data_IF_259014495803
#
_entry.id   IF_259014495803
#
_cell.length_a   1.000
_cell.length_b   1.000
_cell.length_c   1.000
_cell.angle_alpha   90.00
_cell.angle_beta   90.00
_cell.angle_gamma   90.00
#
_symmetry.space_group_name_H-M   'P 1'
#
loop_
_entity.id
_entity.type
_entity.pdbx_description
1 polymer ?
#
# COMPACT_ATOMS: atom_id res chain seq x y z
N UNK A 1 -2.17 12.65 -29.92
CA UNK A 1 -1.94 13.23 -28.30
C UNK A 1 -1.20 12.00 -27.40
N UNK A 2 0.00 12.87 -26.80
CA UNK A 2 0.77 12.44 -26.05
C UNK A 2 0.32 12.28 -24.91
N UNK A 3 0.50 11.71 -24.30
CA UNK A 3 0.43 12.10 -22.50
C UNK A 3 1.51 10.97 -21.85
N UNK A 4 1.94 11.83 -20.00
CA UNK A 4 2.86 11.52 -18.96
C UNK A 4 3.82 11.11 -19.47
N UNK A 5 4.89 11.81 -21.14
CA UNK A 5 5.88 11.36 -21.75
C UNK A 5 6.46 12.65 -21.95
N UNK A 6 7.68 12.26 -22.36
CA UNK A 6 8.33 13.54 -23.05
C UNK A 6 8.31 13.05 -24.54
N UNK A 7 7.82 14.48 -25.09
CA UNK A 7 7.37 13.74 -26.76
C UNK A 7 8.43 14.96 -27.50
N UNK A 8 8.62 14.52 -28.77
CA UNK A 8 9.13 15.34 -29.51
C UNK A 8 8.13 14.69 -31.02
N UNK A 9 8.00 15.78 -32.26
CA UNK A 9 7.87 15.21 -33.50
C UNK A 9 8.79 16.18 -34.31
N UNK A 10 9.24 15.29 -35.80
CA UNK A 10 9.68 15.83 -36.69
C UNK A 10 9.15 15.64 -38.15
N UNK A 11 8.91 16.87 -38.79
CA UNK A 11 8.34 16.52 -39.91
C UNK A 11 9.05 16.76 -40.64
N UNK A 12 8.93 16.17 -42.00
CA UNK A 12 9.92 15.53 -43.27
C UNK A 12 10.94 16.91 -44.05
N UNK A 13 9.97 17.91 -43.98
CA UNK A 13 10.82 19.03 -43.73
C UNK A 13 11.98 19.52 -43.55
N UNK A 14 12.06 18.77 -42.27
CA UNK A 14 13.33 19.46 -40.80
C UNK A 14 12.06 20.65 -40.10
N UNK A 15 10.58 20.61 -40.29
CA UNK A 15 11.12 21.45 -39.29
C UNK A 15 10.89 20.53 -37.93
N UNK A 16 11.65 20.77 -37.04
CA UNK A 16 11.03 20.30 -35.41
C UNK A 16 10.55 20.75 -34.17
N UNK A 17 9.82 20.71 -34.06
CA UNK A 17 9.26 20.85 -32.84
C UNK A 17 9.87 19.99 -31.33
N UNK A 18 10.95 20.69 -31.25
CA UNK A 18 12.00 20.57 -29.97
C UNK A 18 11.17 20.08 -28.91
N UNK A 19 11.95 18.80 -28.17
CA UNK A 19 11.30 18.28 -26.92
C UNK A 19 10.44 19.20 -26.41
N UNK A 20 9.05 18.53 -26.03
CA UNK A 20 7.89 18.65 -24.73
C UNK A 20 7.71 17.85 -23.73
N UNK A 21 7.93 18.48 -22.47
CA UNK A 21 7.66 17.84 -21.39
C UNK A 21 6.04 18.16 -20.31
N UNK A 22 5.29 18.97 -21.60
CA UNK A 22 4.01 19.06 -20.93
C UNK A 22 3.08 17.70 -20.92
N UNK A 23 2.72 16.75 -20.03
CA UNK A 23 1.68 15.90 -19.64
C UNK A 23 0.74 15.72 -20.76
N UNK A 24 -0.01 17.03 -21.52
CA UNK A 24 -0.46 16.75 -22.44
C UNK A 24 0.01 17.96 -23.71
N UNK A 25 0.02 17.70 -24.94
CA UNK A 25 0.38 18.25 -26.30
C UNK A 25 -0.56 17.90 -27.64
N UNK A 26 -0.91 18.74 -28.02
CA UNK A 26 -1.60 18.74 -29.58
C UNK A 26 -0.58 19.63 -30.55
N UNK A 27 0.06 18.98 -31.59
CA UNK A 27 0.30 19.85 -33.04
C UNK A 27 -0.37 19.86 -33.93
N UNK A 28 -0.16 20.81 -34.06
CA UNK A 28 -0.66 21.70 -35.56
C UNK A 28 -0.19 20.29 -36.90
N UNK A 29 -1.00 19.79 -37.93
CA UNK A 29 -0.61 18.81 -39.03
C UNK A 29 -0.67 19.84 -40.24
N UNK A 30 0.52 19.95 -40.96
CA UNK A 30 0.24 20.44 -42.38
C UNK A 30 0.32 19.07 -43.73
N UNK A 31 -0.57 19.39 -44.50
CA UNK A 31 -0.82 18.16 -45.73
C UNK A 31 0.40 18.11 -46.53
N UNK A 32 0.50 16.83 -46.99
CA UNK A 32 1.66 16.79 -47.71
C UNK A 32 2.85 16.23 -46.83
N UNK A 33 3.04 16.63 -45.68
CA UNK A 33 3.96 16.22 -45.04
C UNK A 33 3.97 14.63 -44.16
N UNK A 34 5.36 14.09 -44.18
CA UNK A 34 5.02 12.91 -43.16
C UNK A 34 5.67 13.29 -41.92
N UNK A 35 5.23 12.60 -40.67
CA UNK A 35 6.16 13.24 -39.30
C UNK A 35 6.10 12.00 -38.74
N UNK A 36 7.44 12.03 -38.04
CA UNK A 36 7.97 11.08 -37.05
C UNK A 36 7.49 11.30 -35.25
N UNK A 37 7.00 11.22 -34.93
CA UNK A 37 6.52 10.98 -33.54
C UNK A 37 7.26 10.33 -32.73
N UNK A 38 7.89 10.78 -31.45
CA UNK A 38 8.69 10.04 -30.24
C UNK A 38 8.07 10.15 -29.15
N UNK A 39 7.93 9.01 -28.14
CA UNK A 39 7.04 9.24 -27.37
C UNK A 39 8.35 8.38 -25.99
N UNK A 40 8.65 9.01 -24.77
CA UNK A 40 9.37 8.22 -23.83
C UNK A 40 8.35 8.69 -22.74
N UNK A 41 8.72 7.81 -21.73
CA UNK A 41 8.22 7.31 -20.73
C UNK A 41 9.28 8.65 -19.73
N UNK A 42 8.41 9.58 -19.22
CA UNK A 42 9.14 10.68 -18.28
C UNK A 42 10.57 10.22 -17.51
N UNK A 43 11.81 10.56 -17.45
CA UNK A 43 12.74 9.96 -16.70
C UNK A 43 13.67 11.16 -15.93
N UNK A 44 14.01 11.22 -14.58
CA UNK A 44 15.30 12.14 -14.23
C UNK A 44 16.02 12.11 -15.13
N UNK A 45 17.04 13.23 -14.99
CA UNK A 45 17.94 13.61 -16.03
C UNK A 45 19.23 13.77 -15.25
N UNK A 46 19.15 13.25 -14.25
CA UNK A 46 20.60 13.21 -13.34
C UNK A 46 21.39 12.15 -13.76
N UNK A 47 22.85 12.61 -13.41
CA UNK A 47 23.86 11.49 -14.18
C UNK A 47 24.56 10.48 -13.24
N UNK A 48 24.32 10.94 -11.94
CA UNK A 48 24.13 10.02 -10.44
C UNK A 48 23.20 10.19 -9.58
N UNK A 49 23.19 9.30 -9.03
CA UNK A 49 21.98 9.28 -7.71
C UNK A 49 22.55 10.75 -6.68
N UNK A 50 23.55 10.99 -6.57
CA UNK A 50 24.13 12.05 -5.55
C UNK A 50 23.59 13.51 -6.75
N UNK A 51 24.03 13.58 -8.13
CA UNK A 51 23.45 14.39 -8.32
C UNK A 51 21.85 14.80 -8.93
N UNK A 52 21.04 13.73 -8.37
CA UNK A 52 19.58 13.42 -8.26
C UNK A 52 19.17 14.10 -7.09
N UNK A 53 19.67 13.21 -6.18
CA UNK A 53 19.26 14.29 -4.84
C UNK A 53 19.73 15.73 -4.59
N UNK A 54 20.62 16.06 -4.87
CA UNK A 54 21.36 17.48 -5.04
C UNK A 54 20.54 18.66 -5.87
N UNK A 55 19.85 18.19 -6.79
CA UNK A 55 18.73 18.63 -7.84
C UNK A 55 17.97 18.82 -7.01
N UNK A 56 17.20 17.45 -6.75
CA UNK A 56 16.16 17.57 -5.85
C UNK A 56 15.92 18.39 -5.20
N UNK A 57 16.80 18.41 -4.13
CA UNK A 57 16.89 19.74 -3.14
C UNK A 57 16.77 20.88 -3.02
N UNK A 58 17.77 21.33 -4.04
CA UNK A 58 17.85 22.31 -4.49
C UNK A 58 16.48 22.71 -5.32
N UNK A 59 15.59 21.78 -6.34
CA UNK A 59 14.40 22.33 -6.79
C UNK A 59 13.50 22.32 -5.63
N UNK A 60 13.04 21.74 -5.07
CA UNK A 60 12.12 22.14 -3.72
C UNK A 60 12.53 23.04 -2.69
N UNK A 61 13.44 23.73 -2.78
CA UNK A 61 13.74 25.25 -2.56
C UNK A 61 13.86 26.32 -3.28
N UNK A 62 13.42 26.03 -4.51
CA UNK A 62 13.24 26.92 -5.53
C UNK A 62 12.35 27.84 -5.43
N UNK A 63 12.69 29.52 -5.77
CA UNK A 63 11.56 30.24 -5.92
C UNK A 63 10.05 30.05 -6.60
N UNK A 64 10.69 29.28 -7.43
CA UNK A 64 9.18 28.36 -8.58
C UNK A 64 8.61 27.50 -7.25
N UNK A 65 8.79 26.82 -7.01
CA UNK A 65 8.38 26.10 -5.70
C UNK A 65 7.53 26.70 -4.90
N UNK A 66 8.67 27.49 -4.16
CA UNK A 66 8.04 28.54 -2.80
C UNK A 66 7.05 28.72 -3.27
N UNK A 67 6.76 29.54 -4.33
CA UNK A 67 5.76 30.46 -5.49
C UNK A 67 4.41 29.65 -4.91
N UNK A 68 4.59 28.41 -6.01
CA UNK A 68 3.67 26.93 -5.63
C UNK A 68 2.79 26.78 -4.49
N UNK A 69 3.95 26.72 -3.59
CA UNK A 69 3.90 26.62 -1.80
C UNK A 69 2.74 27.44 -1.40
N UNK A 70 3.34 29.04 -1.63
CA UNK A 70 2.41 29.76 -1.17
C UNK A 70 1.30 29.83 -1.74
N UNK A 71 1.19 30.03 -2.81
CA UNK A 71 -0.10 29.92 -3.41
C UNK A 71 -1.19 28.74 -3.04
N UNK A 72 -0.95 27.67 -2.71
CA UNK A 72 -1.53 26.30 -2.47
C UNK A 72 -2.20 26.58 -0.85
N UNK A 73 -1.21 27.54 0.13
CA UNK A 73 -1.64 27.59 1.30
C UNK A 73 -2.20 29.14 1.69
N UNK A 74 -2.21 29.93 0.59
CA UNK A 74 -3.60 30.95 0.59
C UNK A 74 -5.28 30.71 0.51
N UNK A 75 -5.17 28.98 -0.01
CA UNK A 75 -6.52 28.15 -0.12
C UNK A 75 -6.44 27.36 1.28
N UNK A 76 -5.85 27.45 2.28
CA UNK A 76 -5.71 27.14 3.75
C UNK A 76 -5.33 25.44 3.58
N UNK A 77 -4.48 25.40 2.22
CA UNK A 77 -3.93 23.71 2.09
C UNK A 77 -2.55 23.45 2.03
N UNK A 78 -2.26 22.40 3.44
CA UNK A 78 -0.95 22.15 4.53
C UNK A 78 -0.43 21.01 2.96
N UNK A 79 1.02 21.91 2.92
CA UNK A 79 1.92 21.34 1.86
C UNK A 79 2.78 20.65 2.87
N UNK A 80 3.22 19.74 3.23
CA UNK A 80 4.51 18.58 3.67
C UNK A 80 5.09 18.34 2.49
N UNK A 81 6.82 19.12 2.84
CA UNK A 81 7.80 18.36 2.88
C UNK A 81 8.91 17.60 3.27
N UNK A 82 9.27 16.08 3.31
CA UNK A 82 10.05 15.44 4.01
C UNK A 82 11.23 15.90 4.21
N UNK A 83 11.48 16.03 5.99
CA UNK A 83 12.51 16.72 6.53
C UNK A 83 13.91 16.63 6.22
N UNK A 84 13.82 15.43 5.31
CA UNK A 84 15.25 15.25 4.10
C UNK A 84 15.01 14.01 3.19
N UNK A 85 16.27 13.57 2.68
CA UNK A 85 16.10 12.25 1.76
C UNK A 85 16.74 11.45 2.94
N UNK A 86 15.91 11.00 3.89
CA UNK A 86 16.39 10.61 4.81
C UNK A 86 16.95 9.33 5.40
N UNK A 87 16.85 8.45 4.15
CA UNK A 87 16.91 6.80 4.31
C UNK A 87 17.19 6.57 2.93
N UNK A 88 19.11 6.86 2.54
CA UNK A 88 19.74 6.20 1.38
C UNK A 88 19.58 4.86 1.03
N UNK A 89 19.76 4.05 2.28
CA UNK A 89 19.35 2.36 2.18
C UNK A 89 18.35 1.99 1.92
N UNK A 90 17.12 2.54 2.37
CA UNK A 90 15.89 2.61 1.46
C UNK A 90 15.76 3.08 0.34
N UNK A 91 16.23 3.99 -0.35
CA UNK A 91 16.48 4.28 -1.87
C UNK A 91 17.00 3.46 -2.27
N UNK A 92 18.18 3.23 -2.19
CA UNK A 92 19.16 2.08 -2.97
C UNK A 92 18.50 0.86 -2.93
N UNK A 93 17.36 0.73 -2.27
CA UNK A 93 16.69 -0.86 -2.38
C UNK A 93 15.22 -0.84 -3.07
N UNK A 94 15.00 0.08 -3.08
CA UNK A 94 13.36 0.81 -3.88
C UNK A 94 14.28 0.97 -5.53
N UNK A 95 15.73 1.69 -5.69
CA UNK A 95 16.37 1.38 -7.11
C UNK A 95 16.62 0.25 -7.26
N UNK A 96 17.14 -0.70 -6.72
CA UNK A 96 17.59 -2.12 -6.80
C UNK A 96 16.28 -2.77 -7.33
N UNK A 97 14.78 -2.78 -6.26
CA UNK A 97 13.98 -3.67 -6.54
C UNK A 97 12.57 -3.42 -7.79
N UNK A 98 12.41 -2.00 -7.55
CA UNK A 98 11.45 -1.33 -8.78
C UNK A 98 12.09 -0.63 -9.99
N UNK A 99 13.29 -0.73 -10.11
CA UNK A 99 13.83 0.48 -11.51
C UNK A 99 14.36 -0.32 -11.99
N UNK A 100 15.11 -1.78 -10.96
CA UNK A 100 16.06 -2.46 -12.00
C UNK A 100 17.42 -2.10 -11.96
N UNK A 101 17.82 -0.98 -10.87
CA UNK A 101 19.04 -0.49 -11.16
C UNK A 101 18.58 1.44 -11.23
N UNK A 102 18.09 1.47 -12.24
CA UNK A 102 17.64 3.00 -13.37
C UNK A 102 17.22 4.02 -11.91
N UNK A 103 17.91 4.83 -11.32
CA UNK A 103 18.02 5.42 -10.50
C UNK A 103 17.01 7.21 -11.15
N UNK A 104 16.94 6.62 -12.49
CA UNK A 104 16.54 7.73 -13.19
C UNK A 104 14.43 7.64 -13.17
N UNK A 105 14.54 6.43 -12.95
CA UNK A 105 13.22 6.13 -12.57
C UNK A 105 12.43 6.78 -11.47
N UNK A 106 13.25 7.15 -10.70
CA UNK A 106 12.77 7.23 -8.96
C UNK A 106 12.68 8.88 -9.27
N UNK A 107 10.91 9.19 -8.83
CA UNK A 107 10.40 10.43 -8.38
C UNK A 107 10.45 10.85 -7.08
N UNK A 108 10.30 9.67 -6.02
CA UNK A 108 9.28 10.41 -4.59
C UNK A 108 11.12 10.68 -3.92
N UNK A 109 12.09 11.19 -4.60
CA UNK A 109 13.16 12.02 -4.19
C UNK A 109 13.01 13.49 -3.52
N UNK A 110 12.21 14.10 -4.76
CA UNK A 110 11.84 15.47 -4.58
C UNK A 110 10.66 15.64 -4.71
N UNK A 111 9.86 15.09 -3.45
CA UNK A 111 8.74 14.58 -3.00
C UNK A 111 7.90 15.19 -2.14
N UNK A 112 6.49 16.33 -2.14
CA UNK A 112 5.91 16.96 -1.41
C UNK A 112 4.54 16.01 -1.44
N UNK A 113 3.55 16.20 0.32
CA UNK A 113 2.44 15.69 0.16
C UNK A 113 1.32 16.84 0.14
N UNK A 114 0.41 17.14 0.02
CA UNK A 114 -0.28 18.23 -0.12
C UNK A 114 -1.58 17.37 0.38
N UNK A 115 -1.92 18.16 1.55
CA UNK A 115 -2.91 17.77 2.45
C UNK A 115 -4.70 18.33 2.22
N UNK A 116 -4.98 18.24 2.03
CA UNK A 116 -6.36 18.87 1.74
C UNK A 116 -7.43 18.62 3.02
N UNK A 117 -8.33 19.48 3.32
CA UNK A 117 -9.46 18.93 4.75
C UNK A 117 -10.78 18.30 4.17
N UNK A 118 -10.77 18.35 2.75
CA UNK A 118 -12.05 17.94 1.75
C UNK A 118 -12.10 18.15 0.40
N UNK A 119 -12.77 17.41 -0.29
CA UNK A 119 -13.11 17.34 -1.76
C UNK A 119 -12.66 18.56 -3.04
N UNK A 120 -13.36 19.65 -2.39
CA UNK A 120 -13.15 20.77 -2.54
C UNK A 120 -12.03 21.65 -2.45
N UNK A 121 -11.24 21.79 -1.40
CA UNK A 121 -9.86 21.81 -1.59
C UNK A 121 -8.86 20.96 -2.37
N UNK A 122 -9.26 19.71 -1.99
CA UNK A 122 -8.24 18.66 -2.93
C UNK A 122 -8.02 19.14 -4.71
N UNK A 123 -9.71 19.17 -4.91
CA UNK A 123 -9.82 20.09 -6.29
C UNK A 123 -9.21 21.23 -6.93
N UNK A 124 -9.31 22.50 -5.75
CA UNK A 124 -8.21 23.42 -5.57
C UNK A 124 -6.48 23.19 -5.89
N UNK A 125 -6.50 22.40 -5.19
CA UNK A 125 -4.74 21.90 -5.12
C UNK A 125 -4.49 21.13 -6.36
N UNK A 126 -5.55 20.44 -7.14
CA UNK A 126 -5.22 19.67 -8.48
C UNK A 126 -4.65 20.93 -9.60
N UNK A 127 -5.90 21.82 -9.55
CA UNK A 127 -6.39 23.19 -10.35
C UNK A 127 -4.94 24.22 -10.15
N UNK A 128 -4.31 24.65 -8.96
CA UNK A 128 -3.84 24.87 -8.30
C UNK A 128 -1.89 24.62 -9.17
N UNK A 129 -1.43 23.40 -9.14
CA UNK A 129 -1.07 22.25 -9.71
C UNK A 129 -0.73 22.51 -11.01
N UNK A 130 -2.02 22.47 -11.79
CA UNK A 130 -2.07 22.55 -12.84
C UNK A 130 -1.77 23.28 -13.94
N UNK A 131 -1.82 24.81 -13.26
CA UNK A 131 -1.46 26.46 -13.71
C UNK A 131 0.31 26.12 -13.50
N UNK A 132 0.96 24.90 -13.05
CA UNK A 132 2.00 25.34 -13.02
C UNK A 132 2.67 26.06 -13.36
N UNK A 133 2.58 26.61 -14.76
CA UNK A 133 3.50 27.61 -16.15
C UNK A 133 3.99 28.97 -15.33
N UNK A 134 2.48 29.10 -14.34
CA UNK A 134 2.81 30.43 -13.78
C UNK A 134 4.12 30.63 -13.06
N UNK A 135 4.07 29.77 -12.67
CA UNK A 135 5.78 29.46 -11.87
C UNK A 135 6.76 29.39 -12.01
N UNK A 136 6.95 29.00 -13.35
CA UNK A 136 7.80 28.66 -14.25
C UNK A 136 7.59 27.00 -14.37
N UNK A 137 6.57 26.16 -13.80
CA UNK A 137 7.23 25.17 -13.85
C UNK A 137 5.90 24.42 -15.18
N UNK A 138 6.68 23.27 -15.26
CA UNK A 138 5.73 22.26 -16.47
C UNK A 138 4.87 21.02 -15.47
N UNK A 139 3.62 21.25 -15.73
CA UNK A 139 3.17 19.90 -15.62
C UNK A 139 3.76 18.88 -16.70
N UNK A 140 4.04 17.40 -15.91
CA UNK A 140 4.76 16.37 -17.46
C UNK A 140 3.93 15.35 -16.91
N UNK A 141 3.43 15.14 -15.52
CA UNK A 141 2.32 13.74 -15.27
C UNK A 141 1.13 14.21 -14.67
N UNK A 142 0.00 13.77 -14.89
CA UNK A 142 -1.12 13.73 -14.45
C UNK A 142 -1.73 12.73 -14.00
N UNK A 143 -1.91 12.40 -12.70
CA UNK A 143 -2.65 11.14 -12.44
C UNK A 143 -3.43 10.93 -11.51
N UNK A 144 -4.82 11.26 -11.53
CA UNK A 144 -5.87 10.79 -10.88
C UNK A 144 -6.24 9.54 -10.04
N UNK A 145 -5.71 9.03 -9.03
CA UNK A 145 -6.02 7.71 -8.48
C UNK A 145 -7.20 8.29 -7.26
N UNK A 146 -7.54 9.62 -6.98
CA UNK A 146 -8.61 9.56 -6.00
C UNK A 146 -9.77 9.20 -6.52
N UNK A 147 -9.80 9.66 -7.68
CA UNK A 147 -11.11 8.83 -8.49
C UNK A 147 -11.25 7.70 -8.65
N UNK A 148 -10.27 6.85 -9.19
CA UNK A 148 -9.83 5.97 -10.01
C UNK A 148 -8.94 4.84 -8.76
N UNK A 149 -9.38 3.54 -8.89
CA UNK A 149 -8.73 2.66 -8.21
C UNK A 149 -7.26 2.64 -8.29
N UNK A 150 -6.06 3.22 -7.67
CA UNK A 150 -4.94 2.56 -7.92
C UNK A 150 -4.98 0.91 -7.50
N UNK A 151 -3.69 0.82 -7.43
CA UNK A 151 -3.63 -1.13 -7.76
C UNK A 151 -3.54 -1.33 -6.21
N UNK A 152 -2.86 -0.33 -4.98
CA UNK A 152 -3.23 -0.72 -3.95
C UNK A 152 -4.37 -0.28 -3.20
N UNK A 153 -5.22 0.52 -3.93
CA UNK A 153 -6.84 1.28 -3.34
C UNK A 153 -6.18 2.91 -2.69
N UNK A 154 -5.01 3.18 -2.48
CA UNK A 154 -4.56 4.04 -2.09
C UNK A 154 -5.38 5.19 -2.44
N UNK A 155 -5.70 5.97 -2.08
CA UNK A 155 -6.40 7.76 -2.70
C UNK A 155 -5.31 8.74 -2.49
N UNK A 156 -5.51 9.06 -3.82
CA UNK A 156 -4.49 10.26 -3.75
C UNK A 156 -4.23 11.02 -4.99
N UNK A 157 -4.35 12.67 -5.85
CA UNK A 157 -3.60 12.75 -7.18
C UNK A 157 -2.55 13.03 -6.91
N UNK A 158 -1.61 12.28 -7.81
CA UNK A 158 -0.43 12.49 -8.52
C UNK A 158 0.08 13.00 -9.31
N UNK A 159 0.41 14.06 -9.03
CA UNK A 159 1.19 15.25 -9.92
C UNK A 159 2.86 15.66 -10.47
N UNK A 160 3.10 15.16 -11.23
CA UNK A 160 4.90 15.38 -11.65
C UNK A 160 4.96 16.76 -11.98
N UNK A 161 6.00 17.89 -11.55
CA UNK A 161 6.30 19.12 -11.94
C UNK A 161 7.88 18.76 -12.51
N UNK A 162 7.65 19.01 -14.18
CA UNK A 162 9.46 19.93 -13.74
C UNK A 162 9.83 20.91 -13.93
N UNK A 163 10.62 20.95 -13.26
CA UNK A 163 11.86 22.34 -12.77
C UNK A 163 12.63 22.45 -13.63
N UNK A 164 12.14 23.43 -14.97
CA UNK A 164 13.48 23.42 -15.92
C UNK A 164 14.62 23.79 -15.53
N UNK A 165 14.87 24.81 -14.32
CA UNK A 165 15.74 25.38 -14.07
C UNK A 165 16.99 24.83 -13.46
N UNK A 166 16.77 23.53 -13.16
CA UNK A 166 17.38 22.46 -11.98
C UNK A 166 17.00 21.06 -12.79
N UNK A 167 16.70 20.81 -14.03
CA UNK A 167 16.53 19.91 -15.47
C UNK A 167 16.46 18.40 -14.47
N UNK A 168 15.12 18.66 -13.52
CA UNK A 168 14.83 17.48 -12.29
C UNK A 168 13.00 17.45 -12.60
N UNK A 169 12.42 16.35 -12.32
CA UNK A 169 10.89 16.03 -11.59
C UNK A 169 10.94 16.11 -10.10
N UNK A 170 9.82 16.84 -9.92
CA UNK A 170 9.38 16.87 -8.48
C UNK A 170 8.14 16.38 -8.39
N UNK A 171 7.45 15.52 -7.48
CA UNK A 171 6.54 14.68 -7.12
C UNK A 171 5.33 15.45 -6.16
N UNK A 172 4.27 16.25 -6.63
CA UNK A 172 3.29 16.55 -6.07
C UNK A 172 1.71 15.26 -5.91
N UNK A 173 2.24 14.88 -4.47
CA UNK A 173 1.00 13.96 -4.13
C UNK A 173 -0.20 14.67 -3.30
N UNK A 174 -1.37 14.81 -3.50
CA UNK A 174 -2.29 15.33 -3.14
C UNK A 174 -3.37 14.19 -2.55
N UNK A 175 -3.77 14.61 -1.86
CA UNK A 175 -4.59 13.73 -0.25
C UNK A 175 -5.77 14.45 0.53
N UNK A 176 -6.59 14.27 1.47
CA UNK A 176 -7.25 14.07 2.17
C UNK A 176 -6.24 13.93 3.59
N UNK A 177 -6.86 15.15 4.69
CA UNK A 177 -6.21 14.65 5.54
C UNK A 177 -6.76 13.27 6.65
N UNK A 178 -7.99 13.10 6.37
CA UNK A 178 -8.82 11.81 6.37
C UNK A 178 -8.05 10.76 6.31
N UNK A 179 -6.93 10.72 4.99
CA UNK A 179 -6.57 9.42 4.31
C UNK A 179 -4.99 9.26 4.35
N UNK A 180 -4.50 10.14 5.17
CA UNK A 180 -3.08 10.59 4.87
C UNK A 180 -2.71 9.43 6.09
N UNK A 181 -1.88 8.48 6.18
CA UNK A 181 -0.55 8.07 6.88
C UNK A 181 0.33 8.67 7.38
N UNK A 182 0.68 10.36 7.13
CA UNK A 182 1.75 10.81 7.42
C UNK A 182 1.93 11.52 8.76
N UNK A 183 2.50 10.73 9.58
CA UNK A 183 2.65 11.38 10.97
C UNK A 183 2.73 12.50 11.02
N UNK A 184 2.12 12.82 12.36
CA UNK A 184 1.40 14.13 12.72
C UNK A 184 0.35 14.75 12.27
N UNK A 185 0.34 14.39 10.94
CA UNK A 185 -1.03 14.87 10.05
C UNK A 185 -2.27 13.82 10.11
N UNK A 186 -2.16 12.98 10.36
CA UNK A 186 -2.66 11.50 9.92
C UNK A 186 -3.73 11.70 11.85
N UNK A 187 -5.16 11.01 11.01
CA UNK A 187 -6.19 10.96 12.36
C UNK A 187 -6.09 9.00 12.03
N UNK A 188 -5.68 8.25 11.53
CA UNK A 188 -5.63 6.94 11.45
C UNK A 188 -4.54 6.41 12.60
N UNK A 189 -5.41 5.25 13.37
CA UNK A 189 -4.11 5.03 14.23
C UNK A 189 -2.88 4.04 13.78
N UNK A 190 -2.01 3.69 14.13
CA UNK A 190 -0.84 2.99 13.80
C UNK A 190 -0.61 3.24 12.61
N UNK A 191 -0.42 4.66 12.17
CA UNK A 191 -0.44 5.31 10.43
C UNK A 191 0.96 4.68 9.39
N UNK A 192 1.77 3.90 10.63
CA UNK A 192 3.04 3.10 9.57
C UNK A 192 3.07 1.92 9.31
N UNK A 193 1.47 0.95 9.84
CA UNK A 193 0.88 -0.01 9.02
C UNK A 193 0.88 -0.56 7.93
N UNK A 194 -0.11 0.19 7.48
CA UNK A 194 -0.42 0.11 6.07
C UNK A 194 0.39 0.29 5.05
N UNK A 195 1.76 1.55 5.57
CA UNK A 195 2.80 1.31 4.70
C UNK A 195 3.68 0.30 4.66
N UNK A 196 4.51 0.16 5.77
CA UNK A 196 5.86 -1.55 6.11
C UNK A 196 4.79 -2.53 5.77
N UNK A 197 3.55 -2.85 5.80
CA UNK A 197 3.08 -3.98 5.23
C UNK A 197 3.32 -4.05 3.73
N UNK A 198 2.85 -2.65 3.17
CA UNK A 198 3.24 -2.86 1.82
C UNK A 198 4.65 -2.49 1.08
N UNK A 199 5.28 -2.10 1.88
CA UNK A 199 6.79 -2.73 1.68
C UNK A 199 7.01 -4.32 2.10
N UNK A 200 6.87 -5.00 2.64
CA UNK A 200 7.36 -6.08 2.47
C UNK A 200 6.92 -7.27 1.89
N UNK A 201 5.56 -7.07 1.11
CA UNK A 201 4.82 -7.48 0.15
C UNK A 201 5.09 -7.24 -1.49
N UNK A 202 5.99 -5.75 -1.27
CA UNK A 202 6.26 -4.95 -2.43
C UNK A 202 7.89 -5.73 -2.76
N UNK A 203 8.14 -6.02 -2.10
CA UNK A 203 9.70 -6.72 -1.58
C UNK A 203 9.97 -8.44 -2.36
N UNK A 204 8.56 -8.72 -2.16
CA UNK A 204 8.29 -10.62 -2.50
C UNK A 204 8.15 -10.92 -3.76
N UNK A 205 9.06 -11.72 -4.26
CA UNK A 205 9.23 -11.95 -5.81
C UNK A 205 9.42 -13.93 -4.96
N UNK A 206 8.12 -14.57 -5.41
CA UNK A 206 7.81 -15.73 -4.64
C UNK A 206 8.70 -16.83 -5.77
N UNK A 207 9.34 -17.42 -5.86
CA UNK A 207 10.03 -18.29 -6.48
C UNK A 207 9.31 -19.49 -7.11
N UNK A 208 8.41 -20.27 -6.89
CA UNK A 208 7.83 -21.28 -6.66
C UNK A 208 6.13 -21.13 -6.62
N UNK A 209 5.44 -21.31 -7.61
CA UNK A 209 4.07 -21.21 -8.49
C UNK A 209 3.27 -21.85 -7.38
N UNK A 210 3.28 -22.02 -6.50
CA UNK A 210 2.25 -22.76 -5.54
C UNK A 210 1.92 -21.78 -4.27
N UNK A 211 2.44 -22.01 -2.89
CA UNK A 211 1.79 -21.65 -1.90
C UNK A 211 2.27 -20.40 -1.29
N UNK A 212 3.42 -19.77 -1.55
CA UNK A 212 3.63 -18.07 -1.70
C UNK A 212 3.11 -17.72 -3.17
N UNK A 213 2.33 -17.99 -3.53
CA UNK A 213 1.85 -17.12 -4.40
C UNK A 213 0.23 -16.80 -3.80
N UNK A 214 0.05 -17.73 -3.57
CA UNK A 214 -1.60 -17.56 -3.17
C UNK A 214 -1.12 -16.91 -1.74
N UNK A 215 -0.09 -17.17 -0.76
CA UNK A 215 -0.09 -15.79 0.54
C UNK A 215 0.24 -14.12 -0.19
N UNK A 216 0.85 -14.59 -1.14
CA UNK A 216 1.77 -12.86 -1.59
C UNK A 216 0.22 -12.34 -1.63
N UNK A 217 -1.09 -12.81 -3.23
CA UNK A 217 -2.05 -12.94 -3.53
C UNK A 217 -2.67 -12.20 -2.33
N UNK A 218 -2.71 -13.19 -1.32
CA UNK A 218 -3.78 -12.70 -0.04
C UNK A 218 -3.45 -11.78 0.81
N UNK A 219 -1.95 -11.27 0.57
CA UNK A 219 -1.38 -10.52 1.64
C UNK A 219 -1.50 -9.03 0.68
N UNK A 220 -1.67 -9.05 -0.52
CA UNK A 220 -2.14 -7.95 -1.74
C UNK A 220 -3.82 -7.63 -1.63
N UNK A 221 -4.49 -8.18 -1.14
CA UNK A 221 -6.01 -8.62 -0.95
C UNK A 221 -6.39 -7.78 0.19
N UNK A 222 -5.32 -8.18 1.41
CA UNK A 222 -5.45 -7.73 3.05
C UNK A 222 -4.95 -6.25 2.75
N UNK A 223 -3.73 -5.75 2.56
CA UNK A 223 -3.54 -4.22 2.15
C UNK A 223 -4.95 -3.74 0.86
N UNK A 224 -5.29 -3.97 0.31
CA UNK A 224 -6.25 -3.20 -0.41
C UNK A 224 -7.68 -3.30 0.22
N UNK A 225 -8.20 -4.09 1.36
CA UNK A 225 -9.10 -3.93 2.17
C UNK A 225 -8.59 -3.11 3.33
N UNK A 226 -7.29 -3.14 3.65
CA UNK A 226 -7.01 -1.89 4.51
C UNK A 226 -6.85 -0.49 3.87
N UNK A 227 -6.98 -0.71 3.12
CA UNK A 227 -6.59 0.93 2.34
C UNK A 227 -8.13 1.01 1.94
N UNK A 228 -8.92 0.13 1.72
CA UNK A 228 -10.75 0.66 1.59
C UNK A 228 -11.15 1.16 2.83
N UNK A 229 -10.55 0.84 4.17
CA UNK A 229 -10.63 1.54 5.29
C UNK A 229 -10.45 2.73 5.55
N UNK A 230 -8.86 2.73 5.13
CA UNK A 230 -8.77 3.72 5.23
C UNK A 230 -8.79 5.09 4.66
N UNK A 231 -9.09 5.19 3.32
CA UNK A 231 -9.32 5.91 2.43
C UNK A 231 -11.20 5.68 2.19
N UNK A 232 -11.54 5.23 3.10
CA UNK A 232 -13.18 4.83 2.80
C UNK A 232 -13.64 4.55 1.19
N UNK A 233 -13.32 3.56 0.36
CA UNK A 233 -14.28 3.15 0.18
C UNK A 233 -14.79 1.96 0.24
N UNK A 234 -15.31 1.85 1.30
CA UNK A 234 -16.34 1.16 1.85
C UNK A 234 -16.78 1.99 2.66
N UNK A 235 -17.94 2.06 3.09
CA UNK A 235 -18.92 3.08 3.62
C UNK A 235 -18.44 2.97 4.81
N UNK A 236 -19.20 3.99 5.96
CA UNK A 236 -19.02 3.92 7.48
C UNK A 236 -19.90 2.90 7.90
N UNK A 237 -20.71 2.32 7.64
CA UNK A 237 -21.50 1.27 8.11
C UNK A 237 -20.91 0.13 8.24
N UNK A 238 -20.37 -0.57 6.35
CA UNK A 238 -19.66 -1.71 6.73
C UNK A 238 -18.02 -1.89 7.66
N UNK A 239 -17.34 -0.27 7.49
CA UNK A 239 -16.32 -0.18 8.90
C UNK A 239 -16.89 -0.65 10.11
N UNK A 240 -18.08 0.15 10.57
CA UNK A 240 -18.79 0.03 11.43
C UNK A 240 -18.79 -1.87 11.97
N UNK A 241 -19.31 -2.48 11.14
CA UNK A 241 -19.60 -3.70 10.83
C UNK A 241 -18.52 -4.86 11.15
N UNK A 242 -17.68 -4.17 10.50
CA UNK A 242 -15.65 -4.66 10.83
C UNK A 242 -15.55 -4.79 11.83
N UNK A 243 -15.56 -3.45 12.30
CA UNK A 243 -15.03 -2.90 13.98
C UNK A 243 -16.04 -3.53 14.71
N UNK A 244 -17.30 -3.54 15.04
CA UNK A 244 -18.12 -4.82 16.18
C UNK A 244 -17.22 -5.88 16.44
N UNK A 245 -16.50 -6.40 15.24
CA UNK A 245 -16.22 -7.88 15.32
C UNK A 245 -14.69 -7.80 15.96
N UNK A 246 -14.05 -6.63 16.05
CA UNK A 246 -12.85 -6.46 17.25
C UNK A 246 -13.21 -7.22 18.41
N UNK A 247 -11.77 -7.88 18.61
CA UNK A 247 -11.42 -8.07 19.64
C UNK A 247 -9.92 -8.20 20.32
N UNK A 248 -9.71 -7.34 21.28
CA UNK A 248 -8.33 -7.48 21.96
C UNK A 248 -7.78 -8.49 22.20
N UNK A 249 -6.42 -8.71 21.42
CA UNK A 249 -5.49 -9.79 22.27
C UNK A 249 -5.66 -10.02 23.59
N UNK A 250 -5.90 -9.33 24.73
CA UNK A 250 -5.70 -9.53 25.60
C UNK A 250 -7.18 -10.26 25.96
N UNK A 251 -7.90 -10.81 25.13
CA UNK A 251 -9.29 -11.12 25.27
C UNK A 251 -9.50 -12.51 24.81
N UNK A 252 -8.77 -12.62 23.78
CA UNK A 252 -9.02 -13.67 22.78
C UNK A 252 -7.60 -14.71 23.14
N UNK A 253 -6.61 -14.08 23.24
CA UNK A 253 -4.81 -14.72 23.34
C UNK A 253 -4.67 -15.53 22.19
N UNK A 254 -3.83 -14.52 21.05
CA UNK A 254 -3.74 -14.57 20.10
C UNK A 254 -2.47 -15.50 19.77
N UNK A 255 -2.56 -16.68 19.38
CA UNK A 255 -1.87 -18.18 19.73
C UNK A 255 -0.45 -17.95 18.39
N UNK A 256 0.78 -17.33 18.70
CA UNK A 256 2.13 -17.49 18.29
C UNK A 256 2.02 -18.70 17.18
N UNK A 257 2.34 -18.27 15.85
CA UNK A 257 2.93 -19.87 14.91
C UNK A 257 3.97 -20.41 15.41
N UNK A 258 3.76 -21.91 15.61
CA UNK A 258 4.84 -22.42 15.90
C UNK A 258 6.79 -22.17 15.26
N UNK A 259 6.42 -22.16 14.01
CA UNK A 259 6.98 -21.76 13.18
C UNK A 259 8.17 -20.78 13.08
N UNK A 260 7.52 -19.62 14.04
CA UNK A 260 8.14 -18.20 14.29
C UNK A 260 9.02 -18.64 15.59
N UNK A 261 8.35 -19.72 16.48
CA UNK A 261 8.43 -19.60 18.16
C UNK A 261 10.40 -20.42 18.16
N UNK A 262 10.38 -21.07 16.80
CA UNK A 262 11.69 -22.06 16.36
C UNK A 262 12.92 -21.71 15.88
N UNK A 263 12.40 -20.58 15.39
CA UNK A 263 13.50 -19.69 13.98
C UNK A 263 14.09 -18.84 15.14
N UNK A 264 15.62 -18.52 14.58
CA UNK A 264 15.95 -16.66 14.88
C UNK A 264 15.40 -15.86 14.03
N UNK A 265 16.05 -14.72 14.07
CA UNK A 265 15.53 -13.52 13.84
C UNK A 265 16.00 -13.40 12.38
N UNK A 266 17.28 -14.10 11.95
CA UNK A 266 17.91 -13.90 11.01
C UNK A 266 17.41 -14.83 10.01
N UNK A 267 16.72 -16.12 10.51
CA UNK A 267 16.09 -17.38 9.61
C UNK A 267 14.50 -16.68 9.20
N UNK A 268 14.53 -15.83 10.19
CA UNK A 268 13.11 -15.08 9.66
C UNK A 268 13.09 -13.85 8.95
N UNK A 269 14.18 -13.14 9.02
CA UNK A 269 14.55 -12.39 8.04
C UNK A 269 15.09 -12.87 6.64
N UNK A 270 15.61 -13.80 6.72
CA UNK A 270 15.83 -14.75 4.98
C UNK A 270 14.48 -15.11 4.25
N UNK A 271 12.92 -15.40 4.80
CA UNK A 271 12.22 -15.58 4.71
C UNK A 271 10.91 -14.44 4.34
N UNK A 272 10.09 -14.42 3.17
CA UNK A 272 9.08 -13.22 3.51
C UNK A 272 8.09 -13.77 3.81
N UNK A 273 8.01 -14.61 3.97
CA UNK A 273 6.55 -15.53 4.56
C UNK A 273 6.24 -15.38 5.95
N UNK A 274 7.59 -15.64 6.21
CA UNK A 274 7.78 -15.44 7.57
C UNK A 274 7.80 -14.04 8.87
N UNK A 275 8.57 -13.07 7.77
CA UNK A 275 8.80 -11.80 7.76
C UNK A 275 6.99 -11.14 8.16
N UNK A 276 6.52 -11.56 7.27
CA UNK A 276 4.92 -11.21 7.09
C UNK A 276 4.14 -11.74 8.29
N UNK A 277 4.29 -13.05 8.32
CA UNK A 277 3.46 -13.55 9.95
C UNK A 277 3.86 -12.87 11.20
N UNK A 278 4.91 -13.01 10.77
CA UNK A 278 5.19 -12.26 12.58
C UNK A 278 5.48 -10.65 12.19
N UNK A 279 5.50 -10.09 11.38
CA UNK A 279 4.68 -8.40 11.10
C UNK A 279 3.44 -8.36 11.87
N UNK A 280 3.08 -9.14 11.20
CA UNK A 280 0.83 -9.34 11.18
C UNK A 280 0.67 -9.91 13.20
N UNK A 281 1.52 -10.70 13.40
CA UNK A 281 1.32 -11.15 14.54
C UNK A 281 1.51 -10.33 15.81
N UNK A 282 2.51 -9.63 15.38
CA UNK A 282 3.51 -8.47 16.26
C UNK A 282 2.22 -7.50 16.59
N UNK A 283 1.89 -7.11 15.01
CA UNK A 283 0.87 -5.76 15.04
C UNK A 283 -0.54 -6.34 15.88
N UNK A 284 -0.77 -8.04 15.58
CA UNK A 284 -1.88 -7.68 16.75
C UNK A 284 -1.93 -7.97 18.14
N UNK A 285 -0.67 -7.99 18.66
CA UNK A 285 -0.28 -8.22 20.13
C UNK A 285 0.04 -6.95 20.77
N UNK A 286 0.28 -5.64 19.33
CA UNK A 286 0.87 -4.64 20.05
C UNK A 286 0.00 -3.31 19.73
N UNK A 287 -1.03 -3.71 18.79
CA UNK A 287 -1.81 -2.58 18.23
C UNK A 287 -3.25 -2.43 19.29
N UNK A 288 -3.59 -1.69 19.74
CA UNK A 288 -5.00 -1.32 20.62
C UNK A 288 -5.46 -0.16 20.18
N UNK A 289 -6.09 -0.68 19.04
CA UNK A 289 -6.75 0.57 18.56
C UNK A 289 -8.26 0.79 19.13
N UNK A 290 -8.61 2.28 19.32
CA UNK A 290 -9.84 2.72 19.65
C UNK A 290 -11.02 3.35 18.60
N UNK A 291 -10.31 3.53 17.41
CA UNK A 291 -11.45 4.34 17.34
C UNK A 291 -11.87 3.01 15.74
N UNK A 292 -13.43 3.74 15.64
CA UNK A 292 -13.70 2.55 14.42
C UNK A 292 -12.63 1.92 13.33
N UNK A 293 -11.71 2.94 12.77
CA UNK A 293 -10.92 2.50 11.46
C UNK A 293 -9.90 1.74 12.27
N UNK A 294 -9.19 1.81 13.14
CA UNK A 294 -8.07 1.19 13.79
C UNK A 294 -9.26 -0.01 14.07
N UNK A 295 -9.99 -0.32 14.60
CA UNK A 295 -10.97 -1.70 14.99
C UNK A 295 -10.85 -2.78 13.69
N UNK A 296 -11.25 -1.83 12.51
CA UNK A 296 -11.71 -2.29 11.42
C UNK A 296 -10.37 -2.99 10.85
N UNK A 297 -9.03 -2.58 10.58
CA UNK A 297 -8.29 -2.49 10.51
C UNK A 297 -7.53 -3.78 10.96
N UNK A 298 -7.53 -3.79 12.34
CA UNK A 298 -7.38 -5.20 13.00
C UNK A 298 -8.10 -6.15 12.86
N UNK A 299 -9.16 -6.31 13.07
CA UNK A 299 -9.87 -7.26 12.31
C UNK A 299 -9.20 -7.86 11.20
N UNK A 300 -9.23 -7.29 9.98
CA UNK A 300 -8.80 -7.29 8.66
C UNK A 300 -7.77 -7.83 8.82
N UNK A 301 -6.66 -7.95 9.95
CA UNK A 301 -5.91 -8.32 10.05
C UNK A 301 -5.76 -9.80 10.43
N UNK A 302 -6.40 -9.57 11.78
CA UNK A 302 -6.97 -10.90 12.41
C UNK A 302 -7.44 -12.28 11.15
N UNK A 303 -8.51 -12.01 10.24
CA UNK A 303 -9.17 -12.78 9.54
C UNK A 303 -8.10 -13.11 8.81
N UNK A 304 -6.98 -12.61 8.09
CA UNK A 304 -5.94 -12.78 7.37
C UNK A 304 -4.98 -13.72 8.12
N UNK A 305 -4.34 -13.46 9.38
CA UNK A 305 -3.62 -14.24 10.05
C UNK A 305 -4.28 -15.75 10.46
N UNK A 306 -5.64 -15.58 11.11
CA UNK A 306 -6.33 -16.97 11.05
C UNK A 306 -6.10 -18.13 9.78
N UNK A 307 -6.79 -16.89 9.16
CA UNK A 307 -6.86 -18.08 7.52
C UNK A 307 -5.63 -18.72 6.86
N UNK A 308 -4.85 -17.61 6.52
CA UNK A 308 -3.68 -17.84 5.74
C UNK A 308 -2.48 -17.67 5.91
N UNK A 309 -1.87 -17.78 7.15
CA UNK A 309 -0.67 -17.58 8.71
C UNK A 309 -0.77 -18.51 9.24
N UNK A 310 -1.96 -19.14 10.23
CA UNK A 310 -2.02 -20.00 11.12
C UNK A 310 -2.70 -21.38 10.04
N UNK A 311 -4.03 -21.26 9.19
CA UNK A 311 -4.53 -22.11 8.76
C UNK A 311 -6.26 -22.47 9.13
N UNK A 312 -7.02 -22.58 8.41
CA UNK A 312 -8.58 -22.62 9.01
C UNK A 312 -8.55 -23.91 9.84
N UNK A 313 -7.72 -24.85 9.84
CA UNK A 313 -7.25 -26.50 10.15
C UNK A 313 -7.18 -26.00 12.08
N UNK A 314 -6.20 -24.93 11.86
CA UNK A 314 -5.34 -24.70 13.43
C UNK A 314 -6.30 -23.61 14.24
N UNK A 315 -6.49 -23.54 15.74
CA UNK A 315 -6.70 -22.60 16.29
C UNK A 315 -5.58 -21.26 16.20
N UNK A 316 -6.25 -20.36 15.97
CA UNK A 316 -5.28 -18.91 15.85
C UNK A 316 -5.27 -17.52 17.27
N UNK A 317 -6.51 -18.40 17.95
CA UNK A 317 -6.72 -17.73 19.35
C UNK A 317 -6.84 -18.67 20.61
N UNK A 318 -6.55 -18.56 21.92
CA UNK A 318 -6.88 -19.11 23.05
C UNK A 318 -8.68 -19.70 22.81
N UNK A 319 -9.01 -18.07 22.49
CA UNK A 319 -10.68 -18.68 22.31
C UNK A 319 -11.27 -19.43 21.25
N UNK A 320 -10.54 -19.78 20.08
CA UNK A 320 -10.64 -20.69 19.41
C UNK A 320 -10.44 -21.81 19.78
N UNK A 321 -9.32 -22.30 20.26
CA UNK A 321 -8.89 -23.36 21.05
C UNK A 321 -9.94 -23.82 21.52
N UNK A 322 -10.70 -23.02 22.77
CA UNK A 322 -11.74 -23.13 24.23
C UNK A 322 -13.09 -23.76 23.13
N UNK A 323 -13.42 -23.20 22.19
CA UNK A 323 -14.13 -23.40 21.54
C UNK A 323 -14.16 -25.34 20.64
N UNK A 324 -12.87 -25.23 19.94
CA UNK A 324 -12.91 -26.62 19.68
C UNK A 324 -13.00 -27.94 20.79
N UNK A 325 -11.96 -27.19 22.15
CA UNK A 325 -11.91 -28.37 23.22
C UNK A 325 -13.74 -28.21 23.56
N UNK A 326 -14.75 -27.77 23.64
CA UNK A 326 -15.96 -27.63 23.89
C UNK A 326 -17.12 -28.58 22.87
N UNK A 327 -16.25 -27.91 21.65
CA UNK A 327 -16.96 -29.46 20.73
C UNK A 327 -16.52 -30.83 20.73
N UNK A 328 -15.37 -30.99 20.70
CA UNK A 328 -15.12 -32.17 21.12
C UNK A 328 -15.45 -32.88 22.29
N UNK A 329 -15.78 -32.38 23.43
CA UNK A 329 -16.29 -32.87 24.84
C UNK A 329 -17.81 -33.11 24.44
N UNK A 330 -18.50 -32.28 23.70
CA UNK A 330 -19.78 -32.57 23.20
C UNK A 330 -19.67 -33.98 22.12
N UNK A 331 -19.20 -34.16 21.34
CA UNK A 331 -19.11 -35.35 20.55
C UNK A 331 -18.77 -36.54 21.29
N UNK A 332 -17.87 -36.35 21.97
CA UNK A 332 -17.34 -37.70 23.25
C UNK A 332 -18.30 -37.65 24.26
N UNK A 333 -18.87 -37.00 24.35
CA UNK A 333 -20.56 -36.96 25.57
C UNK A 333 -21.52 -38.10 24.45
N UNK A 334 -21.37 -37.71 23.16
CA UNK A 334 -22.53 -38.34 22.24
C UNK A 334 -22.20 -39.88 21.36
N UNK A 335 -20.71 -39.89 21.36
CA UNK A 335 -20.25 -41.34 21.20
C UNK A 335 -20.16 -42.50 22.46
N UNK A 336 -20.11 -41.86 23.50
CA UNK A 336 -20.39 -42.26 24.96
C UNK A 336 -21.62 -43.04 25.40
N UNK A 337 -22.63 -41.76 24.76
CA UNK A 337 -24.28 -42.51 25.05
C UNK A 337 -24.24 -43.55 24.03
N UNK A 338 -23.69 -43.55 22.71
CA UNK A 338 -23.77 -44.53 21.80
C UNK A 338 -23.36 -45.80 21.81
N UNK A 339 -22.55 -45.63 22.60
CA UNK A 339 -21.41 -47.19 23.01
C UNK A 339 -22.11 -47.64 24.42
N UNK A 340 -22.57 -47.25 25.17
CA UNK A 340 -23.62 -47.46 26.26
C UNK A 340 -25.19 -47.82 25.82
N UNK A 341 -25.72 -47.31 24.64
CA UNK A 341 -26.83 -48.22 23.76
C UNK A 341 -26.38 -49.47 23.27
N UNK A 342 -25.49 -48.97 22.70
CA UNK A 342 -24.84 -50.32 22.08
C UNK A 342 -24.88 -51.66 23.09
N UNK A 343 -23.80 -51.37 24.12
CA UNK A 343 -24.12 -52.28 25.01
C UNK A 343 -25.11 -52.98 25.86
N UNK A 344 -26.04 -52.21 25.94
CA UNK A 344 -27.50 -52.61 26.68
C UNK A 344 -28.38 -53.33 25.35
N UNK A 345 -27.84 -53.64 24.25
CA UNK A 345 -28.28 -54.39 22.94
C UNK A 345 -27.19 -55.17 22.68
N UNK A 346 -26.07 -55.71 23.75
CA UNK A 346 -25.40 -56.63 23.56
C UNK A 346 -25.82 -57.83 24.66
N UNK A 347 -25.99 -58.78 24.09
CA UNK A 347 -26.44 -60.42 24.17
C UNK A 347 -25.29 -61.27 24.20
N UNK A 348 -24.92 -61.01 25.83
CA UNK A 348 -23.33 -62.22 25.93
C UNK A 348 -23.95 -63.25 25.20
N UNK A 349 -22.95 -64.01 24.32
CA UNK A 349 -23.03 -65.46 23.73
C UNK A 349 -23.00 -66.28 24.69
N UNK A 350 -23.46 -66.53 25.84
CA UNK A 350 -23.65 -68.20 26.98
C UNK A 350 -22.36 -69.07 26.10
N UNK A 351 -21.74 -69.53 26.06
CA UNK A 351 -20.77 -70.40 25.91
C UNK A 351 -21.37 -71.63 26.54
N UNK A 352 -21.92 -72.38 25.70
CA UNK A 352 -22.90 -73.83 26.36
C UNK A 352 -21.71 -74.38 26.21
N UNK A 353 -21.60 -75.37 27.43
CA UNK A 353 -20.56 -76.19 27.83
C UNK A 353 -21.32 -77.29 27.52
N UNK A 354 -21.14 -77.82 26.23
CA UNK A 354 -21.78 -79.19 25.78
C UNK A 354 -20.60 -80.05 26.60
N UNK A 355 -21.07 -80.56 27.49
CA UNK A 355 -20.06 -81.38 28.07
C UNK A 355 -20.84 -82.96 27.75
#
# INVERSE_FOLDING_TARGET
>A
MFFNSEHSIYASDGSSHEKDYNYQRTYPIQSELTYTLKANRIKQHANSLEDLITRSESAMTSVEILNLVAELQKYGITVVKPPKVKDTTRLHEKIKCDYDGDFNRVFDVGRFTILCDNKTKMQTAVEVMKKAEKFNLIVSEDKDFFEKQSKTHHRFHNIKLYVPKYDVYVEMQATLKSFTTLEGYTVIENPKLSHLYYELIRAWHPKDASEEEDLKQASDDTLTKINDVICEWIDMKDINKLSNRYKPHTEIGILKLPQLSKKTEEEINQNIALKIAQFVYTQLCTFVPEKEKGKAIYFILYEYYKKYVIGDKNPASCADFALLLQESRKQEIDEDITILQALETYIPLQANNYA
#
